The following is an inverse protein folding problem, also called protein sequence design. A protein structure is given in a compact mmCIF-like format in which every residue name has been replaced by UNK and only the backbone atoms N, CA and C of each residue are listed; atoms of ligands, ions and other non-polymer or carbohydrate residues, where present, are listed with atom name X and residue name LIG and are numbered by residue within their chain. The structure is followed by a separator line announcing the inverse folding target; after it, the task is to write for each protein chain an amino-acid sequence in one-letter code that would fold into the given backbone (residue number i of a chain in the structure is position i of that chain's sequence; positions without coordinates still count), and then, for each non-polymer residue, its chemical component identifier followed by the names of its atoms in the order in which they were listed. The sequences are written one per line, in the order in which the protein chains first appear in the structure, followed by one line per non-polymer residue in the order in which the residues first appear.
data_IF_541085141024
#
_entry.id   IF_541085141024
#
_cell.length_a   1.000
_cell.length_b   1.000
_cell.length_c   1.000
_cell.angle_alpha   90.00
_cell.angle_beta   90.00
_cell.angle_gamma   90.00
#
_symmetry.space_group_name_H-M   'P 1'
#
loop_
_entity.id
_entity.type
_entity.pdbx_description
1 polymer ?
#
# COMPACT_ATOMS: atom_id res chain seq x y z
N UNK A 1 -0.34 5.35 -39.14
CA UNK A 1 -1.61 4.23 -38.44
C UNK A 1 -0.83 3.55 -37.35
N UNK A 2 0.19 2.93 -37.73
CA UNK A 2 0.54 1.97 -36.97
C UNK A 2 1.11 1.92 -35.58
N UNK A 3 2.00 3.41 -35.36
CA UNK A 3 2.25 3.59 -34.24
C UNK A 3 1.32 4.76 -32.93
N UNK A 4 -0.08 4.93 -33.69
CA UNK A 4 -1.09 4.67 -32.64
C UNK A 4 -1.63 3.49 -32.32
N UNK A 5 -1.90 2.16 -32.91
CA UNK A 5 -2.24 1.08 -32.28
C UNK A 5 -1.07 0.16 -31.36
N UNK A 6 0.48 0.85 -31.52
CA UNK A 6 0.91 0.12 -30.60
C UNK A 6 0.57 1.15 -29.54
N UNK A 7 0.84 2.61 -29.02
CA UNK A 7 0.50 3.18 -27.78
C UNK A 7 -0.85 3.26 -27.04
N UNK A 8 -1.50 2.77 -28.18
CA UNK A 8 -2.87 2.14 -27.11
C UNK A 8 -2.82 1.00 -26.69
N UNK A 9 -2.06 -0.26 -27.27
CA UNK A 9 -1.98 -1.76 -26.63
C UNK A 9 -1.22 -1.58 -25.42
N UNK A 10 -0.24 -0.34 -25.73
CA UNK A 10 0.84 -0.60 -24.47
C UNK A 10 0.36 -0.23 -23.09
N UNK A 11 -0.44 1.23 -23.63
CA UNK A 11 -1.23 1.61 -22.23
C UNK A 11 -2.52 0.47 -21.42
N UNK A 12 -3.31 0.04 -22.46
CA UNK A 12 -4.25 -1.36 -21.96
C UNK A 12 -3.49 -1.95 -21.14
N UNK A 13 -2.22 -2.26 -21.66
CA UNK A 13 -1.33 -3.48 -21.23
C UNK A 13 -0.85 -3.17 -19.58
N UNK A 14 -0.54 -1.73 -19.19
CA UNK A 14 0.39 -1.41 -18.49
C UNK A 14 -1.39 -1.48 -17.14
N UNK A 15 -2.31 -0.43 -17.77
CA UNK A 15 -3.45 -1.03 -17.03
C UNK A 15 -3.80 -1.70 -16.55
N UNK A 16 -4.29 -3.13 -17.50
CA UNK A 16 -4.40 -4.48 -16.75
C UNK A 16 -3.03 -4.66 -15.96
N UNK A 17 -1.82 -4.42 -15.97
CA UNK A 17 -0.94 -5.27 -14.88
C UNK A 17 -0.91 -4.38 -13.49
N UNK A 18 -1.75 -3.00 -13.65
CA UNK A 18 -1.95 -2.23 -12.58
C UNK A 18 -3.21 -2.95 -12.04
N UNK A 19 -4.46 -2.95 -12.55
CA UNK A 19 -5.77 -4.12 -11.74
C UNK A 19 -5.32 -4.44 -11.47
N UNK A 20 -4.51 -6.26 -11.83
CA UNK A 20 -3.96 -7.07 -11.49
C UNK A 20 -3.19 -7.06 -10.31
N UNK A 21 -2.21 -5.90 -10.12
CA UNK A 21 -1.75 -5.17 -8.99
C UNK A 21 -2.32 -5.33 -8.40
N UNK A 22 -3.20 -4.59 -8.14
CA UNK A 22 -4.26 -3.62 -7.12
C UNK A 22 -5.07 -4.89 -6.69
N UNK A 23 -5.46 -6.18 -7.17
CA UNK A 23 -6.67 -6.60 -7.50
C UNK A 23 -5.84 -7.88 -6.45
N UNK A 24 -4.39 -8.12 -6.48
CA UNK A 24 -3.71 -9.06 -5.63
C UNK A 24 -3.54 -8.84 -4.23
N UNK A 25 -3.11 -7.35 -4.54
CA UNK A 25 -2.84 -6.46 -2.92
C UNK A 25 -4.34 -6.33 -1.78
N UNK A 26 -5.69 -6.40 -2.47
CA UNK A 26 -6.59 -5.98 -2.08
C UNK A 26 -7.30 -7.64 -1.27
N UNK A 27 -6.72 -8.52 -2.40
CA UNK A 27 -6.87 -9.99 -1.93
C UNK A 27 -5.89 -10.48 -0.57
N UNK A 28 -4.64 -10.19 -0.67
CA UNK A 28 -3.86 -10.91 0.19
C UNK A 28 -4.11 -9.44 1.70
N UNK A 29 -4.78 -8.85 1.74
CA UNK A 29 -5.32 -7.80 2.94
C UNK A 29 -6.65 -8.32 3.30
N UNK A 30 -7.08 -9.35 2.68
CA UNK A 30 -8.26 -9.67 3.86
C UNK A 30 -8.25 -10.35 4.99
N UNK A 31 -7.01 -10.99 5.69
CA UNK A 31 -7.25 -12.09 6.56
C UNK A 31 -6.05 -10.75 7.74
N UNK A 32 -5.85 -9.24 6.97
CA UNK A 32 -4.62 -8.80 7.56
C UNK A 32 -5.52 -7.44 8.46
N UNK A 33 -4.97 -7.47 9.79
CA UNK A 33 -5.61 -6.09 10.50
C UNK A 33 -5.15 -5.02 9.42
N UNK A 34 -6.49 -3.56 9.78
CA UNK A 34 -6.55 -2.76 8.92
C UNK A 34 -5.65 -1.63 8.74
N UNK A 35 -4.82 -1.48 7.63
CA UNK A 35 -4.27 -0.40 7.59
C UNK A 35 -4.90 0.18 6.11
N UNK A 36 -3.66 1.71 5.47
CA UNK A 36 -3.77 2.58 4.93
C UNK A 36 -3.47 1.63 3.43
N UNK A 37 -4.26 2.07 2.00
CA UNK A 37 -3.78 1.41 0.68
C UNK A 37 -2.95 1.27 0.55
N UNK A 38 -2.13 0.71 0.06
CA UNK A 38 -0.68 0.64 -0.21
C UNK A 38 -0.58 0.74 -2.18
N UNK A 39 0.42 1.76 -2.24
CA UNK A 39 0.54 2.31 -3.68
C UNK A 39 1.25 1.19 -4.26
N UNK A 40 1.03 0.92 -5.93
CA UNK A 40 1.92 -0.58 -6.23
C UNK A 40 3.32 -0.16 -6.66
N UNK A 41 3.86 -0.77 -6.18
CA UNK A 41 5.61 -1.07 -5.93
C UNK A 41 6.30 -0.24 -5.43
N UNK A 42 5.61 0.59 -4.74
CA UNK A 42 6.16 1.24 -3.48
C UNK A 42 5.79 0.77 -2.15
N UNK A 43 4.52 0.94 -2.38
CA UNK A 43 3.51 0.93 -0.81
C UNK A 43 3.27 1.51 0.00
N UNK A 44 3.51 1.92 1.20
CA UNK A 44 2.92 2.75 1.73
C UNK A 44 3.77 4.09 2.32
N UNK A 45 5.08 3.98 1.50
CA UNK A 45 6.18 4.86 1.97
C UNK A 45 5.79 6.11 1.63
N UNK A 46 5.13 6.49 0.68
CA UNK A 46 5.00 8.00 0.56
C UNK A 46 3.67 8.37 1.27
N UNK A 47 3.08 7.71 1.97
CA UNK A 47 2.02 8.04 3.70
C UNK A 47 3.25 7.87 4.30
N UNK A 48 3.81 7.26 4.73
CA UNK A 48 5.05 7.86 6.04
C UNK A 48 5.68 8.63 5.31
N UNK A 49 5.77 9.98 6.42
CA UNK A 49 6.29 10.72 6.39
C UNK A 49 7.62 10.53 7.05
N UNK A 50 9.03 10.08 6.51
CA UNK A 50 10.40 9.10 6.61
C UNK A 50 11.07 10.53 7.92
N UNK A 51 10.65 11.96 7.32
CA UNK A 51 10.96 12.91 8.55
C UNK A 51 10.73 12.84 9.95
N UNK A 52 9.13 12.06 10.09
CA UNK A 52 8.82 12.10 11.31
C UNK A 52 8.09 10.98 11.17
N UNK A 53 8.97 10.12 11.44
CA UNK A 53 8.39 8.31 11.61
C UNK A 53 7.43 8.10 12.69
N UNK A 54 8.13 8.94 14.23
CA UNK A 54 6.89 8.51 15.36
C UNK A 54 5.80 8.77 14.94
N UNK A 55 5.97 10.22 14.56
CA UNK A 55 4.53 11.04 14.72
C UNK A 55 3.37 10.68 13.30
N UNK A 56 3.95 9.97 12.18
CA UNK A 56 3.58 8.97 11.33
C UNK A 56 3.14 8.02 12.03
N UNK A 57 3.67 7.29 13.02
CA UNK A 57 2.89 6.01 13.69
C UNK A 57 2.00 6.21 14.59
N UNK A 58 2.03 7.24 14.93
CA UNK A 58 0.87 7.68 16.09
C UNK A 58 -0.48 8.54 14.72
N UNK A 59 -0.32 8.93 13.87
CA UNK A 59 -1.72 9.37 13.36
C UNK A 59 -2.15 8.42 12.66
N UNK A 60 -1.18 7.05 12.42
CA UNK A 60 -1.44 5.90 11.82
C UNK A 60 -2.45 4.99 12.78
N UNK A 61 -1.88 4.90 13.94
CA UNK A 61 -2.42 4.62 15.46
C UNK A 61 -3.89 5.02 15.67
N UNK A 62 -3.92 5.98 15.25
CA UNK A 62 -5.38 7.03 15.52
C UNK A 62 -6.59 6.63 14.80
N UNK A 63 -5.96 6.59 13.54
CA UNK A 63 -6.87 6.31 12.47
C UNK A 63 -7.20 4.89 12.53
N UNK A 64 -6.34 3.56 12.36
CA UNK A 64 -6.78 2.34 11.84
C UNK A 64 -6.41 1.70 13.47
N UNK A 65 -6.42 2.00 14.59
CA UNK A 65 -6.13 1.78 15.80
C UNK A 65 -4.99 0.99 15.92
N UNK A 66 -5.00 0.40 17.39
CA UNK A 66 -3.59 -0.20 17.88
C UNK A 66 -2.57 -1.00 16.99
N UNK A 67 -3.32 -1.91 16.15
CA UNK A 67 -2.87 -2.56 15.41
C UNK A 67 -3.13 -2.78 14.21
N UNK A 68 -2.12 -2.03 13.36
CA UNK A 68 -2.44 -2.20 11.86
C UNK A 68 -0.94 -2.30 10.57
N UNK A 69 -1.58 -2.87 9.69
CA UNK A 69 -0.76 -3.25 8.43
C UNK A 69 -0.07 -2.08 7.49
N UNK A 70 1.56 -2.11 7.67
CA UNK A 70 1.96 -1.31 6.40
C UNK A 70 2.63 -1.94 5.51
N UNK A 71 3.05 -1.49 4.52
CA UNK A 71 3.61 -2.24 2.99
C UNK A 71 5.34 -0.91 3.19
N UNK A 72 6.27 -1.54 3.28
CA UNK A 72 7.49 -0.42 3.02
C UNK A 72 8.25 -1.18 1.70
N UNK A 73 7.65 -0.59 0.49
CA UNK A 73 8.31 -1.11 -0.47
C UNK A 73 7.49 -2.64 -0.87
N UNK A 74 8.29 -3.73 -0.82
CA UNK A 74 7.63 -4.92 -1.28
C UNK A 74 7.46 -6.08 0.01
N UNK A 75 8.21 -5.29 1.34
CA UNK A 75 7.87 -5.90 2.52
C UNK A 75 6.64 -5.28 3.32
N UNK A 76 6.06 -6.03 3.94
CA UNK A 76 4.64 -5.85 4.71
C UNK A 76 5.14 -6.29 5.93
N UNK A 77 4.94 -5.03 6.67
CA UNK A 77 5.14 -4.47 8.36
C UNK A 77 4.33 -4.30 9.05
N UNK A 78 3.54 -5.73 10.27
CA UNK A 78 2.48 -5.31 10.85
C UNK A 78 2.59 -4.04 12.34
N UNK A 79 2.09 -3.41 12.28
CA UNK A 79 3.03 -1.84 13.46
C UNK A 79 1.86 -2.29 14.34
N UNK A 80 2.10 -2.82 15.83
CA UNK A 80 1.51 -2.89 17.33
C UNK A 80 1.84 -1.48 17.90
N UNK A 81 1.07 -0.76 18.15
CA UNK A 81 0.96 0.93 18.60
C UNK A 81 0.32 0.94 20.20
N UNK A 82 0.75 0.73 21.35
CA UNK A 82 0.68 1.15 22.48
C UNK A 82 0.72 -0.25 23.37
N UNK A 83 0.23 -0.15 24.96
CA UNK A 83 0.54 -1.47 26.05
C UNK A 83 -0.75 -2.15 25.22
N UNK A 84 -1.80 -2.02 24.91
CA UNK A 84 -2.72 -2.85 24.80
C UNK A 84 -2.95 -4.09 23.74
N UNK A 85 -1.46 -3.41 22.75
CA UNK A 85 -0.85 -4.68 21.68
C UNK A 85 0.00 -5.60 22.03
N UNK A 86 0.49 -5.25 22.99
CA UNK A 86 1.76 -5.51 23.53
C UNK A 86 1.31 -6.51 24.74
#
# INVERSE_FOLDING_TARGET
MSALGVTVALLVWAAFLLLVSMWRQVHSSWNLPPGPFPLPIIGNLFQLELKNVPKSFTRLAQRFGPVFTLYVGSQRVVVMHGYKAV
#
